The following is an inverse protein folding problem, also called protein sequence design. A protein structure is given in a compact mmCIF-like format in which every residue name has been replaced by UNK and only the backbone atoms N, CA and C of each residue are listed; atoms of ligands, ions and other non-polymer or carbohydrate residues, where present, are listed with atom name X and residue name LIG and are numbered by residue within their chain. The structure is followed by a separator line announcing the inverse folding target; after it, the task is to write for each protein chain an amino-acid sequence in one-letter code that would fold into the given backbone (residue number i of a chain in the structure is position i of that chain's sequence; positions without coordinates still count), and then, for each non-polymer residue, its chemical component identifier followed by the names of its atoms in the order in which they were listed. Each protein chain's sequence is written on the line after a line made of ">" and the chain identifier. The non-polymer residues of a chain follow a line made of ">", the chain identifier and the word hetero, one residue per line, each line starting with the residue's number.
data_IF_198885437588
#
_entry.id   IF_198885437588
#
_cell.length_a   1.000
_cell.length_b   1.000
_cell.length_c   1.000
_cell.angle_alpha   90.00
_cell.angle_beta   90.00
_cell.angle_gamma   90.00
#
_symmetry.space_group_name_H-M   'P 1'
#
loop_
_entity.id
_entity.type
_entity.pdbx_description
1 polymer ?
#
# COMPACT_ATOMS: atom_id res chain seq x y z
N UNK A 1 20.42 16.38 -1.20
CA UNK A 1 21.03 15.58 0.38
C UNK A 1 20.92 16.57 1.07
N UNK A 2 19.61 16.32 2.15
CA UNK A 2 19.41 17.67 3.13
C UNK A 2 20.43 16.87 4.28
N UNK A 3 20.80 18.38 5.14
CA UNK A 3 21.63 17.83 6.35
C UNK A 3 20.85 17.49 7.42
N UNK A 4 20.06 17.01 7.64
CA UNK A 4 18.63 16.26 8.21
C UNK A 4 18.92 15.27 9.30
N UNK A 5 20.27 14.54 9.07
CA UNK A 5 20.84 13.67 9.85
C UNK A 5 21.17 14.38 11.48
N UNK A 6 21.64 15.75 11.13
CA UNK A 6 22.33 15.43 12.30
C UNK A 6 21.42 16.53 14.00
N UNK A 7 20.20 16.42 13.51
CA UNK A 7 19.81 16.87 14.81
C UNK A 7 19.33 15.94 15.25
N UNK A 8 20.15 16.25 16.99
CA UNK A 8 20.36 15.12 17.74
C UNK A 8 19.07 15.54 19.22
N UNK A 9 18.05 15.32 19.09
CA UNK A 9 16.65 15.42 20.04
C UNK A 9 17.38 15.21 21.36
N UNK A 10 17.66 16.37 22.14
CA UNK A 10 18.10 16.17 23.48
C UNK A 10 19.03 15.55 23.89
N UNK A 11 19.50 14.96 25.34
CA UNK A 11 21.05 14.58 26.06
C UNK A 11 21.12 13.25 25.23
N UNK A 12 20.35 12.39 24.90
CA UNK A 12 20.52 11.29 23.74
C UNK A 12 21.66 11.23 22.78
N UNK A 13 22.31 10.72 22.84
CA UNK A 13 23.50 10.23 22.05
C UNK A 13 22.89 9.23 20.57
N UNK A 14 21.95 8.62 21.17
CA UNK A 14 21.57 7.51 19.78
C UNK A 14 21.27 7.78 18.65
N UNK A 15 21.90 7.56 17.16
CA UNK A 15 21.56 8.03 16.06
C UNK A 15 19.86 8.11 16.17
N UNK A 16 19.13 8.78 15.11
CA UNK A 16 18.15 9.63 15.05
C UNK A 16 16.94 7.89 15.35
N UNK A 17 16.28 8.18 16.18
CA UNK A 17 15.34 7.24 16.23
C UNK A 17 14.39 7.31 14.94
N UNK A 18 13.71 7.97 14.34
CA UNK A 18 13.55 8.66 13.15
C UNK A 18 13.66 7.65 12.11
N UNK A 19 13.01 7.15 10.75
CA UNK A 19 12.91 6.60 9.51
C UNK A 19 13.79 7.85 9.04
N UNK A 20 15.10 8.05 8.44
CA UNK A 20 15.84 8.64 7.52
C UNK A 20 15.88 8.38 6.02
N UNK A 21 15.05 7.24 6.05
CA UNK A 21 14.83 6.48 4.27
C UNK A 21 13.51 7.22 3.93
N UNK A 22 14.14 7.61 2.40
CA UNK A 22 13.03 7.85 1.49
C UNK A 22 11.72 7.00 1.81
N UNK A 23 10.82 7.19 1.59
CA UNK A 23 9.91 5.90 1.19
C UNK A 23 9.66 5.68 -0.05
N UNK A 24 10.19 4.34 -0.12
CA UNK A 24 9.78 3.74 -1.56
C UNK A 24 8.73 3.04 -1.58
N UNK A 25 7.96 2.87 -2.24
CA UNK A 25 6.72 2.37 -2.81
C UNK A 25 5.58 3.17 -3.19
N UNK A 26 4.51 2.93 -2.63
CA UNK A 26 3.12 3.66 -2.51
C UNK A 26 3.81 5.07 -1.93
N UNK A 27 4.14 5.14 -0.96
CA UNK A 27 4.57 6.40 0.20
C UNK A 27 3.78 6.03 1.11
N UNK A 28 4.28 6.67 2.19
CA UNK A 28 3.71 6.16 3.98
C UNK A 28 1.84 6.66 4.02
N UNK A 29 1.42 7.41 3.09
CA UNK A 29 0.17 7.66 2.73
C UNK A 29 -0.55 6.44 2.07
N UNK A 30 0.05 5.55 1.77
CA UNK A 30 -0.38 4.70 0.78
C UNK A 30 -1.07 5.07 -0.40
N UNK A 31 -1.68 3.73 -1.57
CA UNK A 31 -1.46 4.35 -2.79
C UNK A 31 -2.71 5.46 -3.47
N UNK A 32 -2.53 5.89 -4.30
CA UNK A 32 -3.03 6.94 -5.05
C UNK A 32 -4.61 5.84 -5.52
N UNK A 33 -5.19 5.58 -4.58
CA UNK A 33 -6.20 4.79 -4.55
C UNK A 33 -7.11 5.21 -4.23
N UNK A 34 -8.34 5.85 -4.89
CA UNK A 34 -9.06 6.15 -4.49
C UNK A 34 -10.57 5.22 -5.02
N UNK A 35 -11.43 4.95 -4.00
CA UNK A 35 -12.25 3.71 -4.29
C UNK A 35 -13.37 4.50 -5.16
N UNK A 36 -13.93 5.63 -4.98
CA UNK A 36 -14.91 6.20 -5.90
C UNK A 36 -14.81 6.36 -7.50
N UNK A 37 -13.13 6.19 -7.71
CA UNK A 37 -13.28 6.46 -9.24
C UNK A 37 -12.97 4.86 -9.78
N UNK A 38 -13.25 4.15 -8.78
CA UNK A 38 -13.40 2.27 -9.55
C UNK A 38 -14.95 2.26 -9.42
N UNK A 39 -15.70 2.65 -9.02
CA UNK A 39 -16.94 2.78 -9.03
C UNK A 39 -17.41 2.84 -10.48
N UNK A 40 -17.98 2.07 -11.00
CA UNK A 40 -19.27 2.37 -12.21
C UNK A 40 -19.76 3.54 -12.42
N UNK A 41 -20.20 4.14 -13.28
CA UNK A 41 -21.05 5.89 -13.04
C UNK A 41 -22.34 4.67 -14.16
N UNK A 42 -23.32 5.45 -13.32
CA UNK A 42 -25.17 4.99 -13.39
C UNK A 42 -25.39 4.76 -14.56
N UNK A 43 -24.58 5.57 -15.99
CA UNK A 43 -24.94 5.03 -17.47
C UNK A 43 -24.08 3.56 -17.75
N UNK A 44 -23.06 3.49 -17.16
CA UNK A 44 -22.43 2.09 -17.35
C UNK A 44 -22.94 0.96 -16.39
N UNK A 45 -23.90 1.36 -16.10
CA UNK A 45 -24.82 0.17 -14.93
C UNK A 45 -25.81 0.01 -15.76
N UNK A 46 -26.28 0.74 -16.50
CA UNK A 46 -27.71 1.12 -17.64
C UNK A 46 -28.70 1.50 -16.91
N UNK A 47 -28.46 2.44 -16.14
CA UNK A 47 -29.25 3.51 -15.72
C UNK A 47 -29.46 4.94 -16.85
N UNK A 48 -30.48 5.03 -17.28
CA UNK A 48 -30.88 6.02 -17.98
C UNK A 48 -31.77 6.96 -17.39
N UNK A 49 -32.10 8.03 -18.20
CA UNK A 49 -32.78 9.20 -17.24
C UNK A 49 -34.14 9.06 -18.61
N UNK A 50 -35.02 8.91 -18.34
CA UNK A 50 -36.29 8.83 -19.39
C UNK A 50 -37.62 8.58 -18.69
N UNK A 51 -39.10 8.53 -19.18
CA UNK A 51 -40.14 8.31 -18.48
C UNK A 51 -40.50 6.75 -18.65
N UNK A 52 -39.82 5.91 -19.17
CA UNK A 52 -40.62 4.65 -19.34
C UNK A 52 -40.21 3.60 -18.14
N UNK A 53 -41.25 2.70 -18.37
CA UNK A 53 -41.37 1.53 -17.38
C UNK A 53 -39.12 1.05 -16.94
N UNK A 54 -38.72 0.86 -18.17
CA UNK A 54 -37.68 0.21 -17.96
C UNK A 54 -36.53 1.54 -17.80
N UNK A 55 -36.85 2.62 -17.78
CA UNK A 55 -36.07 3.72 -16.59
C UNK A 55 -36.35 3.41 -15.72
N UNK A 56 -37.44 3.91 -14.99
CA UNK A 56 -37.58 2.93 -13.68
C UNK A 56 -36.76 2.33 -12.81
N UNK A 57 -37.27 0.81 -13.41
CA UNK A 57 -36.19 -0.61 -13.48
C UNK A 57 -34.80 -0.08 -13.34
N UNK A 58 -34.21 0.36 -14.32
CA UNK A 58 -32.84 1.23 -14.63
C UNK A 58 -32.62 1.99 -13.50
N UNK A 59 -33.49 3.15 -12.82
CA UNK A 59 -32.95 3.49 -11.36
C UNK A 59 -32.92 3.03 -10.26
N UNK A 60 -34.13 1.50 -10.16
CA UNK A 60 -34.20 0.72 -8.74
C UNK A 60 -33.00 0.28 -9.38
N UNK A 61 -31.96 -0.57 -10.22
CA UNK A 61 -30.85 -1.37 -10.55
C UNK A 61 -30.01 -0.82 -10.03
N UNK A 62 -29.69 1.29 -10.23
CA UNK A 62 -28.49 1.41 -9.71
C UNK A 62 -28.39 1.94 -8.10
N UNK A 63 -29.73 1.70 -7.75
CA UNK A 63 -29.90 2.31 -6.36
C UNK A 63 -29.37 0.63 -5.86
N UNK A 64 -29.85 -0.25 -5.80
CA UNK A 64 -29.56 -1.45 -5.12
C UNK A 64 -27.75 -1.63 -5.81
N UNK A 65 -27.28 -1.68 -6.71
CA UNK A 65 -25.94 -1.60 -7.45
C UNK A 65 -25.03 -0.69 -6.33
N UNK A 66 -25.36 0.13 -6.09
CA UNK A 66 -25.08 1.67 -5.07
C UNK A 66 -25.14 1.08 -3.90
N UNK A 67 -26.06 0.24 -3.16
CA UNK A 67 -26.39 -0.46 -1.75
C UNK A 67 -25.41 -1.60 -1.56
N UNK A 68 -25.60 -2.45 -2.35
CA UNK A 68 -24.75 -3.10 -2.75
C UNK A 68 -22.74 -3.06 -2.55
N UNK A 69 -22.59 -2.23 -3.47
CA UNK A 69 -21.47 -2.07 -3.25
C UNK A 69 -20.72 -1.19 -1.97
N UNK A 70 -21.80 0.01 -1.34
CA UNK A 70 -21.38 -0.01 -0.24
C UNK A 70 -21.34 -0.91 1.24
N UNK A 71 -22.72 -1.96 1.11
CA UNK A 71 -22.81 -2.30 2.44
C UNK A 71 -22.10 -4.49 2.22
N UNK A 72 -22.22 -4.45 1.08
CA UNK A 72 -21.94 -6.02 0.47
C UNK A 72 -20.54 -6.18 0.06
N UNK A 73 -20.25 -5.29 -1.04
CA UNK A 73 -19.14 -5.50 -2.05
C UNK A 73 -19.50 -6.76 -3.08
N UNK A 74 -20.68 -7.30 -2.92
CA UNK A 74 -21.46 -8.20 -3.73
C UNK A 74 -22.71 -8.23 -4.32
N UNK A 75 -23.47 -8.62 -5.13
CA UNK A 75 -24.34 -8.63 -5.07
C UNK A 75 -25.06 -9.41 -3.85
N UNK A 76 -26.69 -8.90 -3.50
CA UNK A 76 -27.06 -8.80 -2.70
C UNK A 76 -28.72 -9.65 -2.97
N UNK A 77 -28.95 -9.65 -4.09
CA UNK A 77 -30.05 -9.74 -5.30
C UNK A 77 -29.73 -10.00 -6.26
N UNK A 78 -30.90 -10.81 -6.89
CA UNK A 78 -31.11 -11.19 -8.59
C UNK A 78 -31.31 -9.63 -8.67
N UNK A 79 -31.60 -8.78 -8.79
CA UNK A 79 -31.65 -7.57 -9.80
C UNK A 79 -29.95 -7.42 -10.05
N UNK A 80 -29.18 -7.18 -9.34
CA UNK A 80 -27.28 -6.63 -9.10
C UNK A 80 -26.98 -8.30 -9.76
N UNK A 81 -27.27 -9.36 -9.54
CA UNK A 81 -26.57 -10.48 -9.92
C UNK A 81 -25.89 -10.39 -11.29
N UNK A 82 -24.63 -10.52 -11.53
CA UNK A 82 -24.20 -10.77 -12.51
C UNK A 82 -23.46 -9.11 -13.08
N UNK A 83 -23.82 -7.87 -12.65
CA UNK A 83 -23.98 -6.27 -12.77
C UNK A 83 -22.03 -6.18 -12.60
N UNK A 84 -21.39 -5.91 -13.78
CA UNK A 84 -20.14 -5.29 -13.82
C UNK A 84 -19.48 -4.99 -12.75
N UNK A 85 -18.35 -5.35 -12.28
CA UNK A 85 -17.62 -4.14 -10.93
C UNK A 85 -18.01 -4.29 -9.57
N UNK A 86 -19.45 -5.25 -9.59
CA UNK A 86 -19.65 -5.47 -8.01
C UNK A 86 -18.50 -6.59 -7.32
N UNK A 87 -17.63 -5.80 -6.75
CA UNK A 87 -16.74 -6.39 -6.20
C UNK A 87 -16.13 -5.57 -4.58
N UNK A 88 -15.63 -6.55 -3.21
CA UNK A 88 -14.71 -5.39 -2.35
C UNK A 88 -13.77 -4.80 -3.15
N UNK A 89 -14.20 -3.66 -3.11
CA UNK A 89 -13.04 -2.37 -3.44
C UNK A 89 -11.87 -2.18 -2.16
N UNK A 90 -10.45 -1.60 -3.35
CA UNK A 90 -9.35 -1.89 -1.60
C UNK A 90 -8.28 -2.77 -2.68
N UNK A 91 -7.01 -1.83 -1.92
CA UNK A 91 -5.70 -3.00 -2.53
C UNK A 91 -5.06 -3.49 -1.57
N UNK A 92 -4.59 -4.25 -1.66
CA UNK A 92 -3.35 -4.62 -0.80
C UNK A 92 -2.02 -4.36 -1.23
N UNK A 93 -1.33 -3.98 0.01
CA UNK A 93 0.32 -3.28 -1.05
C UNK A 93 0.68 -4.04 0.42
N UNK A 94 1.92 -3.52 0.44
CA UNK A 94 3.58 -3.13 1.38
C UNK A 94 4.15 -1.87 1.58
N UNK A 95 4.07 -1.57 3.00
CA UNK A 95 4.67 -0.23 2.85
C UNK A 95 6.21 -0.23 3.29
N UNK A 96 6.84 0.54 2.69
CA UNK A 96 8.26 0.19 4.13
C UNK A 96 8.19 0.88 5.11
N UNK A 97 8.34 0.63 6.16
CA UNK A 97 8.68 1.24 7.47
C UNK A 97 9.87 1.55 7.68
N UNK A 98 10.74 1.78 6.83
CA UNK A 98 11.82 2.43 7.15
C UNK A 98 12.54 1.58 8.25
N UNK A 99 12.05 0.65 8.88
CA UNK A 99 13.06 0.36 10.11
C UNK A 99 14.39 -0.98 9.47
N UNK A 100 15.14 -1.05 10.10
CA UNK A 100 15.91 -2.51 9.59
C UNK A 100 15.78 -3.14 10.60
N UNK A 101 15.51 -4.75 10.05
CA UNK A 101 15.62 -6.11 10.68
C UNK A 101 16.60 -6.28 11.58
N UNK A 102 16.49 -7.16 12.30
CA UNK A 102 17.63 -8.12 12.79
C UNK A 102 18.78 -8.50 11.80
N UNK A 103 18.30 -9.65 10.84
CA UNK A 103 18.70 -9.70 9.99
C UNK A 103 19.76 -8.75 8.92
N UNK A 104 19.35 -7.57 8.93
CA UNK A 104 19.94 -6.46 8.15
C UNK A 104 19.06 -6.02 6.79
N UNK A 105 17.92 -6.73 6.69
CA UNK A 105 16.83 -6.76 5.72
C UNK A 105 16.20 -5.34 6.18
N UNK A 106 15.63 -4.27 5.20
CA UNK A 106 14.45 -3.51 5.44
C UNK A 106 12.74 -4.18 5.81
N UNK A 107 12.38 -3.53 6.56
CA UNK A 107 11.25 -4.16 7.33
C UNK A 107 10.21 -3.52 6.43
N UNK A 108 9.07 -4.27 5.68
CA UNK A 108 7.72 -3.59 5.53
C UNK A 108 6.79 -3.91 6.19
N UNK A 109 5.55 -3.34 6.24
CA UNK A 109 4.27 -3.57 6.43
C UNK A 109 3.42 -3.98 5.55
N UNK A 110 2.47 -4.78 5.47
CA UNK A 110 1.83 -5.48 4.85
C UNK A 110 0.16 -4.70 5.61
N UNK A 111 0.26 -3.92 4.47
CA UNK A 111 -1.60 -3.21 4.28
C UNK A 111 -2.62 -4.10 4.10
N UNK A 112 -3.58 -4.76 4.20
CA UNK A 112 -4.69 -5.32 3.68
C UNK A 112 -5.91 -3.94 3.89
N UNK A 113 -6.33 -3.46 2.56
CA UNK A 113 -7.62 -2.85 2.85
C UNK A 113 -8.78 -3.48 1.80
N UNK A 114 -8.71 -4.39 1.42
CA UNK A 114 -9.49 -5.41 0.86
C UNK A 114 -10.69 -5.61 1.59
N UNK A 115 -11.75 -5.38 2.13
CA UNK A 115 -12.56 -5.69 2.80
C UNK A 115 -12.77 -7.40 2.75
N UNK A 116 -12.60 -8.11 4.21
CA UNK A 116 -12.86 -9.31 4.13
C UNK A 116 -13.96 -9.88 4.85
N UNK A 117 -14.92 -8.79 5.61
CA UNK A 117 -16.25 -9.17 5.84
C UNK A 117 -16.25 -9.20 7.59
N UNK A 118 -14.38 -9.05 8.38
CA UNK A 118 -14.43 -9.37 9.54
C UNK A 118 -15.14 -8.01 10.50
N UNK A 119 -15.39 -7.11 10.07
CA UNK A 119 -15.19 -5.42 10.75
C UNK A 119 -16.45 -5.75 11.81
N UNK A 120 -17.48 -6.54 11.34
CA UNK A 120 -18.74 -6.35 12.61
C UNK A 120 -18.73 -7.80 13.39
N UNK A 121 -17.64 -8.32 13.26
CA UNK A 121 -17.44 -9.75 14.32
C UNK A 121 -18.29 -10.88 13.58
N UNK A 122 -17.82 -11.81 14.10
CA UNK A 122 -18.28 -13.30 14.00
C UNK A 122 -19.72 -13.93 13.93
N UNK A 123 -20.65 -12.75 15.13
CA UNK A 123 -21.71 -12.75 15.12
C UNK A 123 -22.86 -12.23 14.14
N UNK A 124 -22.34 -10.86 13.77
CA UNK A 124 -22.90 -10.28 12.53
C UNK A 124 -22.85 -11.04 11.04
N UNK A 125 -21.31 -11.54 10.75
CA UNK A 125 -21.14 -12.30 9.71
C UNK A 125 -22.20 -13.30 9.69
N UNK A 126 -22.40 -14.16 10.59
CA UNK A 126 -23.38 -15.53 10.72
C UNK A 126 -24.85 -15.07 10.74
N UNK A 127 -25.19 -13.84 11.07
CA UNK A 127 -27.14 -13.64 11.33
C UNK A 127 -27.05 -12.94 9.66
N UNK A 128 -26.01 -12.87 9.04
CA UNK A 128 -26.39 -12.20 7.62
C UNK A 128 -26.74 -13.44 6.61
N UNK A 129 -25.25 -14.32 6.96
CA UNK A 129 -25.44 -15.21 6.04
C UNK A 129 -26.71 -16.39 6.28
N UNK A 130 -27.14 -16.66 7.76
CA UNK A 130 -28.26 -16.97 8.29
C UNK A 130 -29.58 -16.68 7.17
N UNK A 131 -29.95 -15.05 6.91
CA UNK A 131 -30.47 -14.77 6.20
C UNK A 131 -30.46 -15.06 4.36
N UNK A 132 -29.57 -15.60 4.18
CA UNK A 132 -28.67 -15.85 2.52
C UNK A 132 -28.64 -14.78 1.98
N UNK A 133 -28.06 -13.37 2.78
CA UNK A 133 -27.09 -12.52 2.24
C UNK A 133 -25.53 -12.95 2.54
N UNK A 134 -25.32 -11.99 1.45
CA UNK A 134 -23.80 -11.82 1.21
C UNK A 134 -23.01 -11.44 2.50
N UNK A 135 -21.91 -11.45 2.54
CA UNK A 135 -20.96 -11.11 3.63
C UNK A 135 -20.52 -9.48 3.63
N UNK A 136 -20.26 -8.68 4.72
CA UNK A 136 -20.44 -7.22 4.66
C UNK A 136 -19.39 -6.89 4.12
N UNK A 137 -18.73 -7.17 2.54
CA UNK A 137 -17.65 -6.70 2.33
C UNK A 137 -17.39 -5.26 1.35
N UNK A 138 -18.57 -4.70 1.61
CA UNK A 138 -18.58 -3.06 0.83
C UNK A 138 -18.05 -2.13 1.36
N UNK A 139 -18.09 -1.34 0.70
CA UNK A 139 -16.76 0.54 1.02
C UNK A 139 -17.73 0.91 2.57
N UNK A 140 -18.64 0.85 3.33
CA UNK A 140 -19.08 0.92 4.90
C UNK A 140 -18.17 0.48 5.82
N UNK A 141 -18.43 -1.28 5.45
CA UNK A 141 -17.96 -2.50 6.53
C UNK A 141 -16.02 -2.40 6.31
N UNK A 142 -16.01 -2.10 4.95
CA UNK A 142 -14.34 -1.72 4.51
C UNK A 142 -13.80 -0.12 5.64
N UNK A 143 -14.62 0.63 5.51
CA UNK A 143 -13.94 1.49 5.82
C UNK A 143 -14.27 1.18 7.88
N UNK A 144 -14.86 0.52 8.38
CA UNK A 144 -15.05 0.30 9.51
C UNK A 144 -13.51 -0.44 9.80
N UNK A 145 -13.86 -1.28 8.71
CA UNK A 145 -11.69 -2.59 8.77
C UNK A 145 -11.07 -1.42 9.19
N UNK A 146 -10.70 -0.34 8.10
CA UNK A 146 -10.17 0.14 7.99
C UNK A 146 -9.47 1.13 9.21
N UNK A 147 -10.87 1.87 10.04
CA UNK A 147 -10.72 2.61 10.87
C UNK A 147 -11.10 1.81 12.11
N UNK A 148 -11.25 0.62 12.69
CA UNK A 148 -10.70 -0.08 13.59
C UNK A 148 -8.98 -0.84 13.58
N UNK A 149 -8.29 -0.51 12.47
CA UNK A 149 -7.27 -1.25 12.19
C UNK A 149 -6.21 0.46 12.30
N UNK A 150 -6.59 1.40 12.18
CA UNK A 150 -5.81 2.74 12.24
C UNK A 150 -6.59 3.66 13.34
N UNK A 151 -7.54 3.30 14.27
CA UNK A 151 -8.00 3.44 15.73
C UNK A 151 -7.09 2.66 16.82
N UNK A 152 -6.71 1.19 16.11
CA UNK A 152 -6.40 0.52 17.11
C UNK A 152 -4.67 1.13 17.12
N UNK A 153 -3.82 2.01 18.00
CA UNK A 153 -2.98 2.86 18.17
C UNK A 153 -2.08 2.03 17.78
N UNK A 154 -2.02 0.62 18.50
CA UNK A 154 -1.03 -0.06 18.93
C UNK A 154 0.27 -0.42 18.11
N UNK A 155 -0.13 -0.95 16.54
CA UNK A 155 0.68 -1.05 15.52
C UNK A 155 1.46 0.08 14.98
N UNK A 156 0.93 1.43 15.46
CA UNK A 156 1.73 2.86 14.84
C UNK A 156 2.57 2.84 15.93
N UNK A 157 2.29 2.75 17.02
CA UNK A 157 2.68 2.87 18.53
C UNK A 157 3.48 2.04 18.62
N UNK A 158 3.63 0.64 18.22
CA UNK A 158 4.50 -0.18 18.90
C UNK A 158 5.64 -0.01 17.21
N UNK A 159 5.52 0.45 16.31
CA UNK A 159 6.58 0.80 15.45
C UNK A 159 6.78 2.12 15.83
N UNK A 160 6.74 3.07 16.38
CA UNK A 160 7.29 4.46 16.79
C UNK A 160 7.97 4.21 18.19
N UNK A 161 7.22 3.28 19.31
CA UNK A 161 7.82 3.10 20.38
C UNK A 161 8.49 1.96 21.08
N UNK A 162 7.90 0.70 20.10
CA UNK A 162 8.71 -0.36 20.16
C UNK A 162 10.43 -0.11 20.13
N UNK A 163 11.09 -0.77 20.68
CA UNK A 163 12.58 -1.10 21.00
C UNK A 163 13.22 -0.48 19.68
N UNK A 164 12.73 -0.26 18.63
CA UNK A 164 13.29 0.08 17.12
C UNK A 164 14.16 -1.06 16.56
N UNK A 165 14.08 -2.21 17.17
CA UNK A 165 14.72 -3.39 17.14
C UNK A 165 13.59 -4.79 16.60
N UNK A 166 13.21 -4.56 15.46
CA UNK A 166 12.44 -6.01 15.02
C UNK A 166 13.37 -7.06 14.82
N UNK A 167 12.91 -8.12 15.10
CA UNK A 167 12.92 -9.27 14.34
C UNK A 167 11.90 -9.46 13.61
N UNK A 168 12.42 -10.32 12.23
CA UNK A 168 11.18 -10.18 11.05
C UNK A 168 11.47 -11.63 10.60
N UNK A 169 10.21 -11.69 10.02
CA UNK A 169 10.56 -13.16 9.28
C UNK A 169 9.91 -12.83 7.53
N UNK A 170 10.23 -13.69 6.95
CA UNK A 170 9.69 -13.31 4.94
C UNK A 170 8.33 -13.68 4.72
N UNK A 171 7.77 -13.01 4.43
CA UNK A 171 6.39 -13.55 4.20
C UNK A 171 5.68 -13.46 2.84
N UNK A 172 5.08 -14.36 2.19
CA UNK A 172 4.15 -13.66 0.93
C UNK A 172 2.90 -13.69 1.27
N UNK A 173 2.41 -12.38 0.54
CA UNK A 173 1.39 -12.15 0.65
C UNK A 173 0.52 -11.48 -0.92
N UNK A 174 -0.71 -11.89 -1.04
CA UNK A 174 -1.27 -11.27 -2.06
C UNK A 174 -1.46 -9.72 -1.87
N UNK A 175 -1.09 -9.09 -3.44
CA UNK A 175 -1.16 -7.93 -3.35
C UNK A 175 -2.19 -7.12 -4.92
N UNK A 176 -2.16 -6.29 -4.78
CA UNK A 176 -3.17 -5.29 -5.50
C UNK A 176 -4.69 -5.63 -5.21
N UNK A 177 -5.94 -4.87 -6.45
CA UNK A 177 -7.23 -5.25 -5.86
C UNK A 177 -7.64 -6.54 -6.06
N UNK A 178 -9.07 -6.61 -5.27
CA UNK A 178 -9.52 -7.64 -5.50
C UNK A 178 -9.41 -8.84 -6.32
N UNK A 179 -9.22 -8.87 -8.05
CA UNK A 179 -8.84 -9.61 -9.65
C UNK A 179 -7.12 -9.37 -9.31
N UNK A 180 -6.37 -8.80 -8.28
CA UNK A 180 -5.17 -9.17 -8.27
C UNK A 180 -4.53 -7.88 -9.18
N UNK A 181 -5.23 -6.84 -9.85
CA UNK A 181 -4.74 -5.68 -10.44
C UNK A 181 -4.20 -4.41 -9.25
N UNK A 182 -2.77 -4.25 -10.00
CA UNK A 182 -1.71 -3.41 -9.16
C UNK A 182 -1.65 -1.90 -9.73
N UNK A 183 -2.57 -1.68 -11.25
CA UNK A 183 -2.84 -0.49 -11.58
C UNK A 183 -4.40 0.25 -11.24
N UNK A 184 -3.92 1.04 -11.01
CA UNK A 184 -5.76 1.75 -11.34
C UNK A 184 -6.61 1.99 -12.78
N UNK A 185 -7.93 2.70 -12.70
CA UNK A 185 -8.09 2.81 -14.02
C UNK A 185 -7.49 4.17 -14.63
N UNK A 186 -6.15 5.04 -14.10
CA UNK A 186 -5.58 5.52 -14.89
C UNK A 186 -4.12 4.80 -14.90
N UNK A 187 -3.89 4.18 -14.76
CA UNK A 187 -2.56 3.54 -15.19
C UNK A 187 -1.72 3.49 -14.27
N UNK A 188 -1.81 4.28 -13.49
CA UNK A 188 -1.01 4.24 -12.31
C UNK A 188 -1.03 3.10 -11.19
N UNK A 189 0.40 2.95 -11.02
CA UNK A 189 1.18 2.17 -10.43
C UNK A 189 0.69 2.22 -8.64
N UNK A 190 -0.40 0.96 -8.27
CA UNK A 190 -0.64 1.06 -6.66
C UNK A 190 0.23 -0.03 -5.57
N UNK A 191 1.18 -0.47 -6.08
CA UNK A 191 2.10 -1.33 -5.32
C UNK A 191 3.50 -1.21 -5.51
N UNK A 192 4.53 -1.56 -4.81
CA UNK A 192 6.03 -1.55 -4.77
C UNK A 192 6.09 -2.67 -6.08
N UNK A 193 6.74 -1.89 -7.52
CA UNK A 193 7.29 -2.99 -8.35
C UNK A 193 8.44 -3.77 -8.28
N UNK A 194 9.18 -4.25 -7.50
CA UNK A 194 10.19 -4.76 -6.54
C UNK A 194 9.42 -6.12 -6.76
N UNK A 195 9.59 -7.52 -7.31
CA UNK A 195 9.78 -8.87 -6.68
C UNK A 195 8.11 -9.03 -6.84
N UNK A 196 7.25 -8.69 -7.57
CA UNK A 196 6.11 -8.56 -7.72
C UNK A 196 5.53 -9.95 -8.52
N UNK A 197 5.18 -11.01 -8.71
CA UNK A 197 5.02 -12.24 -9.10
C UNK A 197 3.09 -12.58 -9.49
N UNK A 198 3.20 -13.00 -10.30
CA UNK A 198 1.96 -13.49 -10.80
C UNK A 198 1.53 -14.96 -10.88
N UNK A 199 0.44 -15.73 -9.75
CA UNK A 199 0.52 -16.96 -9.87
C UNK A 199 -1.17 -17.24 -9.48
N UNK A 200 -1.70 -18.15 -10.63
CA UNK A 200 -2.81 -18.22 -10.52
C UNK A 200 -3.76 -17.17 -10.63
N UNK A 201 -3.51 -16.64 -11.75
CA UNK A 201 -4.34 -15.37 -12.00
C UNK A 201 -4.09 -13.76 -10.51
N UNK A 202 -3.68 -14.04 -9.89
CA UNK A 202 -3.70 -12.76 -8.40
C UNK A 202 -1.93 -12.18 -8.58
N UNK A 203 -1.58 -11.56 -7.46
CA UNK A 203 -0.27 -11.16 -7.37
C UNK A 203 0.22 -11.41 -6.68
N UNK A 204 1.66 -11.54 -5.85
CA UNK A 204 2.14 -11.37 -4.89
C UNK A 204 3.60 -10.88 -4.78
N UNK A 205 3.23 -11.05 -3.05
CA UNK A 205 5.21 -10.14 -3.15
C UNK A 205 5.49 -11.03 -1.60
N UNK A 206 7.03 -11.03 -1.46
CA UNK A 206 7.40 -11.76 -0.52
C UNK A 206 8.28 -10.52 0.01
N UNK A 207 8.45 -10.14 1.56
CA UNK A 207 8.93 -9.05 1.94
C UNK A 207 9.43 -9.60 3.60
N UNK A 208 10.35 -9.03 3.77
CA UNK A 208 10.41 -9.34 5.32
C UNK A 208 9.51 -8.12 6.29
N UNK A 209 8.50 -9.01 7.30
CA UNK A 209 7.78 -8.08 7.63
C UNK A 209 8.17 -8.92 9.48
N UNK A 210 7.70 -7.55 10.27
CA UNK A 210 7.60 -7.67 12.26
C UNK A 210 7.11 -9.01 12.09
N UNK A 211 8.14 -10.00 12.94
CA UNK A 211 7.75 -11.22 13.35
C UNK A 211 6.51 -11.07 14.89
N UNK A 212 5.67 -11.86 14.79
CA UNK A 212 4.76 -11.79 15.95
C UNK A 212 4.79 -12.83 16.54
N UNK A 213 5.27 -13.37 18.06
CA UNK A 213 5.03 -14.25 19.40
C UNK A 213 3.71 -15.05 18.70
N UNK A 214 3.48 -16.25 19.75
CA UNK A 214 2.05 -17.14 19.59
C UNK A 214 1.02 -16.42 20.44
N UNK A 215 1.30 -15.35 21.07
CA UNK A 215 0.29 -14.42 21.44
C UNK A 215 -0.12 -13.14 20.72
N UNK A 216 0.50 -12.78 19.56
CA UNK A 216 -0.23 -11.88 18.74
C UNK A 216 0.79 -10.84 19.22
N UNK A 217 2.06 -10.77 20.04
CA UNK A 217 3.08 -9.68 20.12
C UNK A 217 3.89 -9.46 19.72
N UNK A 218 4.75 -8.66 19.21
CA UNK A 218 5.62 -7.89 17.93
C UNK A 218 6.85 -8.42 19.15
N UNK A 219 7.65 -9.37 18.13
CA UNK A 219 9.04 -9.84 18.49
C UNK A 219 10.08 -8.64 18.58
N UNK A 220 10.33 -8.19 19.77
CA UNK A 220 11.21 -7.21 19.80
C UNK A 220 12.67 -7.56 20.61
N UNK A 221 13.74 -7.61 20.22
CA UNK A 221 15.13 -7.96 20.71
C UNK A 221 15.64 -6.40 21.39
N UNK A 222 16.43 -6.98 22.32
CA UNK A 222 17.76 -6.01 23.11
C UNK A 222 18.56 -5.39 22.10
N UNK A 223 18.70 -3.97 21.82
CA UNK A 223 19.46 -3.23 21.29
C UNK A 223 21.13 -4.10 21.21
N UNK A 224 21.57 -4.22 22.10
CA UNK A 224 23.00 -5.17 21.88
C UNK A 224 22.65 -6.67 21.64
N UNK A 225 21.27 -7.37 21.45
CA UNK A 225 20.88 -8.37 20.79
C UNK A 225 20.75 -8.36 19.15
N UNK A 226 20.23 -6.86 18.90
CA UNK A 226 20.32 -6.62 17.56
C UNK A 226 21.41 -6.00 17.00
N UNK A 227 22.71 -5.71 17.74
CA UNK A 227 23.89 -5.28 17.25
C UNK A 227 24.55 -6.43 17.23
N UNK A 228 24.34 -7.77 17.62
CA UNK A 228 25.48 -8.88 17.91
C UNK A 228 24.39 -10.02 16.96
N UNK A 229 23.37 -9.31 16.03
CA UNK A 229 22.86 -10.42 15.54
C UNK A 229 23.43 -10.12 14.26
N UNK A 230 24.06 -11.20 13.36
CA UNK A 230 24.63 -11.19 12.04
C UNK A 230 23.41 -10.99 11.19
N UNK A 231 24.03 -9.68 9.98
CA UNK A 231 23.23 -8.95 9.17
C UNK A 231 23.95 -9.82 7.58
N UNK A 232 22.71 -10.86 7.54
CA UNK A 232 22.72 -12.21 6.74
C UNK A 232 21.87 -11.54 5.48
N UNK A 233 21.30 -10.59 5.53
CA UNK A 233 20.92 -9.62 4.55
C UNK A 233 21.35 -8.10 4.15
N UNK A 234 21.22 -7.93 2.77
CA UNK A 234 20.91 -6.49 2.53
C UNK A 234 19.77 -6.07 2.61
N UNK A 235 19.64 -4.31 2.25
CA UNK A 235 18.37 -3.96 2.68
C UNK A 235 17.50 -3.99 1.60
N UNK A 236 17.88 -4.77 0.72
CA UNK A 236 16.55 -5.27 -0.40
C UNK A 236 15.90 -6.67 -0.53
N UNK A 237 16.37 -7.03 0.93
CA UNK A 237 16.26 -8.44 1.80
C UNK A 237 17.34 -9.73 1.38
N UNK A 238 17.71 -9.57 0.12
CA UNK A 238 18.54 -10.68 -0.14
C UNK A 238 19.61 -10.59 0.09
N UNK A 239 20.05 -12.15 0.12
CA UNK A 239 21.08 -12.95 1.43
C UNK A 239 22.61 -11.41 1.04
N UNK A 240 23.48 -11.60 1.76
CA UNK A 240 24.23 -10.37 1.71
C UNK A 240 26.10 -11.51 1.19
N UNK A 241 26.27 -12.63 1.77
CA UNK A 241 27.26 -13.57 1.17
C UNK A 241 26.89 -14.77 1.16
N UNK A 242 26.31 -15.61 -0.11
CA UNK A 242 25.28 -16.73 -0.39
C UNK A 242 26.52 -18.15 0.35
N UNK A 243 27.38 -17.85 0.09
CA UNK A 243 28.62 -18.71 0.66
C UNK A 243 29.04 -19.01 2.40
N UNK A 244 28.87 -17.80 2.72
CA UNK A 244 28.65 -17.86 4.01
C UNK A 244 27.44 -18.35 5.53
N UNK A 245 26.53 -18.06 4.55
CA UNK A 245 25.07 -18.34 5.05
C UNK A 245 24.43 -18.71 4.10
N UNK A 246 24.86 -20.34 3.69
CA UNK A 246 24.01 -21.66 2.85
C UNK A 246 22.79 -21.74 3.80
N UNK A 247 21.38 -21.75 2.81
CA UNK A 247 19.79 -22.22 3.45
C UNK A 247 19.14 -21.60 4.07
N UNK A 248 19.57 -19.64 4.04
CA UNK A 248 18.65 -18.48 4.76
C UNK A 248 17.81 -18.43 3.98
N UNK A 249 16.46 -17.91 3.92
CA UNK A 249 15.51 -17.86 3.56
C UNK A 249 15.57 -16.69 2.74
N UNK A 250 15.32 -16.29 1.30
CA UNK A 250 15.22 -14.80 0.72
C UNK A 250 14.62 -14.73 -0.32
N UNK A 251 14.01 -13.44 -0.50
CA UNK A 251 12.91 -13.08 -1.45
C UNK A 251 13.01 -14.04 -2.72
N UNK A 252 12.55 -14.60 -3.37
CA UNK A 252 12.36 -15.37 -4.70
C UNK A 252 12.66 -14.86 -6.00
N UNK A 253 12.68 -13.14 -5.74
CA UNK A 253 13.41 -12.11 -7.02
C UNK A 253 14.34 -12.06 -6.92
N UNK A 254 15.21 -12.34 -5.28
CA UNK A 254 16.93 -12.39 -5.26
C UNK A 254 17.51 -13.61 -6.13
N UNK A 255 16.78 -14.58 -6.38
CA UNK A 255 17.46 -15.60 -7.59
C UNK A 255 17.78 -14.81 -8.60
N UNK A 256 17.07 -13.95 -9.08
CA UNK A 256 16.52 -13.27 -10.78
C UNK A 256 17.25 -12.03 -10.68
N UNK A 257 18.06 -11.82 -10.32
CA UNK A 257 19.38 -10.84 -10.17
C UNK A 257 20.19 -10.79 -11.57
N UNK A 258 19.69 -11.15 -12.63
CA UNK A 258 20.79 -9.85 -13.38
C UNK A 258 20.00 -8.69 -12.77
N UNK A 259 20.67 -7.73 -12.56
CA UNK A 259 20.39 -6.31 -11.84
C UNK A 259 19.44 -5.34 -12.52
N UNK A 260 18.32 -5.46 -12.17
CA UNK A 260 17.54 -4.49 -12.61
C UNK A 260 17.64 -3.03 -11.75
N UNK A 261 18.86 -2.60 -12.07
CA UNK A 261 18.60 -1.63 -11.25
C UNK A 261 17.90 -0.72 -11.20
N UNK A 262 16.86 -0.46 -10.75
CA UNK A 262 15.53 0.20 -10.52
C UNK A 262 15.93 1.70 -10.98
N UNK A 263 15.92 1.78 -12.38
CA UNK A 263 16.05 3.37 -13.04
C UNK A 263 14.86 4.03 -12.58
N UNK A 264 15.12 4.79 -11.37
CA UNK A 264 14.18 5.67 -10.75
C UNK A 264 13.58 6.41 -11.47
N UNK A 265 12.66 6.25 -12.16
CA UNK A 265 12.10 7.13 -13.04
C UNK A 265 11.12 7.71 -12.08
N UNK A 266 12.36 8.83 -12.46
CA UNK A 266 11.29 10.29 -12.13
C UNK A 266 10.19 10.37 -12.53
N UNK A 267 9.52 10.39 -11.63
CA UNK A 267 8.03 10.72 -11.82
C UNK A 267 7.64 12.24 -12.96
N UNK A 268 6.44 12.14 -13.94
CA UNK A 268 6.98 13.05 -14.74
C UNK A 268 6.78 14.36 -14.48
N UNK A 269 6.17 15.06 -13.43
CA UNK A 269 5.96 16.11 -12.92
C UNK A 269 7.24 16.54 -12.45
N UNK A 270 8.25 15.66 -12.18
CA UNK A 270 9.54 16.53 -11.69
C UNK A 270 10.26 16.51 -13.23
N UNK A 271 9.91 16.04 -13.83
CA UNK A 271 10.74 16.46 -15.19
C UNK A 271 9.71 17.78 -15.45
N UNK A 272 8.80 18.31 -15.23
CA UNK A 272 7.81 19.55 -15.41
C UNK A 272 8.20 20.71 -14.70
N UNK A 273 8.70 20.16 -13.34
CA UNK A 273 9.49 21.41 -12.15
C UNK A 273 10.55 21.65 -12.75
N UNK A 274 11.55 20.52 -13.31
CA UNK A 274 13.04 21.20 -13.87
C UNK A 274 12.88 21.95 -15.11
N UNK A 275 11.84 21.76 -16.22
CA UNK A 275 11.54 22.47 -16.75
C UNK A 275 10.99 23.98 -16.38
N UNK A 276 10.25 23.74 -16.08
CA UNK A 276 9.94 25.18 -15.70
C UNK A 276 11.01 26.48 -14.64
N UNK A 277 11.40 25.88 -13.98
CA UNK A 277 12.79 26.59 -13.08
C UNK A 277 14.02 27.16 -14.14
N UNK A 278 13.95 26.08 -15.16
CA UNK A 278 15.14 26.31 -16.20
C UNK A 278 14.23 27.48 -16.56
N UNK A 279 12.94 27.55 -17.49
CA UNK A 279 12.45 28.72 -18.54
C UNK A 279 12.54 30.10 -17.53
N UNK A 280 12.14 29.90 -16.44
CA UNK A 280 12.16 31.15 -15.30
C UNK A 280 12.98 31.69 -15.68
N UNK A 281 14.23 31.14 -15.15
CA UNK A 281 16.07 31.25 -15.16
C UNK A 281 16.34 32.01 -16.30
N UNK A 282 15.52 31.32 -17.68
CA UNK A 282 15.78 32.36 -18.89
C UNK A 282 15.50 33.22 -19.47
N UNK A 283 14.10 33.59 -18.40
CA UNK A 283 13.19 34.80 -18.67
C UNK A 283 13.93 36.12 -17.78
N UNK A 284 14.65 35.77 -16.39
CA UNK A 284 14.97 36.55 -15.65
C UNK A 284 16.56 37.34 -15.91
N UNK A 285 17.11 36.17 -17.22
CA UNK A 285 18.42 36.66 -17.33
C UNK A 285 17.99 37.09 -18.80
N UNK A 286 16.91 37.24 -19.48
CA UNK A 286 17.13 37.87 -20.75
C UNK A 286 16.75 39.34 -20.02
N UNK A 287 15.68 39.38 -19.43
CA UNK A 287 15.31 40.79 -18.67
C UNK A 287 16.27 41.77 -18.19
N UNK A 288 17.17 40.51 -17.73
CA UNK A 288 18.37 42.01 -17.17
C UNK A 288 19.17 42.08 -18.23
N UNK A 289 19.97 41.27 -19.16
CA UNK A 289 20.35 42.15 -20.07
C UNK A 289 19.45 43.46 -21.11
N UNK A 290 18.49 43.05 -21.09
CA UNK A 290 17.95 44.02 -22.01
C UNK A 290 17.80 45.31 -21.18
N UNK A 291 17.38 45.64 -19.95
CA UNK A 291 17.83 46.88 -19.21
C UNK A 291 19.32 47.20 -18.82
N UNK A 292 20.24 46.69 -19.27
CA UNK A 292 21.73 47.03 -19.12
C UNK A 292 21.62 47.79 -20.75
N UNK A 293 21.46 47.74 -21.57
CA UNK A 293 21.79 48.58 -22.93
C UNK A 293 21.75 49.75 -22.89
N UNK A 294 20.68 50.20 -21.66
CA UNK A 294 20.54 51.99 -21.78
C UNK A 294 20.83 52.76 -21.42
N UNK A 295 22.51 52.46 -20.72
CA UNK A 295 23.54 53.65 -20.01
C UNK A 295 24.35 53.83 -21.02
#
# INVERSE_FOLDING_TARGET
>A
MSDASKMFMGSDKRANVLPVKDASGPGFLGPAYNPADEMLAPAAIGVKRGGELGDVLGAVKGIIYYGDMIGFGTASSRFTEGMPGLRPLGVNYYVNSGITCSNGATMWEYVRTVPDGSALGKKVKKAIEDVGLPGLRGMGPGILEDAKSALDPFPVINAVVGSGYPQCVLEKHEIGDFNGNIYNVDNVLLVDPVGIKREGGKTYQERWVQQFNGDGWPIQISYDDWQKAPKTHKDNGCIADRKATPGLPEPEFCASEGFQTYKKEKHPLHKMITLSTAAISLLVLTTFWAVQSRK
#
